data_IF_302547810034
#
_entry.id   IF_302547810034
#
_cell.length_a   1.000
_cell.length_b   1.000
_cell.length_c   1.000
_cell.angle_alpha   90.00
_cell.angle_beta   90.00
_cell.angle_gamma   90.00
#
_symmetry.space_group_name_H-M   'P 1'
#
loop_
_entity.id
_entity.type
_entity.pdbx_description
1 polymer ?
#
# COMPACT_ATOMS: atom_id res chain seq x y z
N UNK A 1 22.45 -22.02 45.69
CA UNK A 1 23.20 -20.76 44.68
C UNK A 1 24.33 -20.96 44.37
N UNK A 2 24.58 -20.56 43.34
CA UNK A 2 25.67 -20.13 42.88
C UNK A 2 24.69 -20.93 41.30
N UNK A 3 24.72 -20.07 39.84
CA UNK A 3 25.21 -18.93 39.40
C UNK A 3 26.06 -18.45 38.29
N UNK A 4 25.03 -18.83 36.98
CA UNK A 4 25.37 -18.71 35.55
C UNK A 4 25.69 -16.96 35.20
N UNK A 5 26.84 -16.95 34.58
CA UNK A 5 27.03 -16.05 33.88
C UNK A 5 26.87 -15.79 32.61
N UNK A 6 26.43 -15.09 32.12
CA UNK A 6 26.02 -15.54 30.22
C UNK A 6 26.97 -14.16 30.37
N UNK A 7 28.33 -14.42 29.18
CA UNK A 7 29.25 -13.58 28.89
C UNK A 7 29.03 -13.23 27.37
N UNK A 8 28.85 -12.06 26.58
CA UNK A 8 28.47 -11.50 25.00
C UNK A 8 29.62 -11.39 24.37
N UNK A 9 29.98 -12.29 23.99
CA UNK A 9 31.42 -12.28 22.97
C UNK A 9 30.51 -11.35 21.41
N UNK A 10 30.73 -10.28 21.43
CA UNK A 10 30.43 -9.23 20.32
C UNK A 10 31.42 -9.68 18.82
N UNK A 11 30.80 -10.15 17.74
CA UNK A 11 31.13 -10.83 16.77
C UNK A 11 31.92 -9.60 16.17
N UNK A 12 33.30 -9.84 16.29
CA UNK A 12 34.83 -9.35 15.18
C UNK A 12 34.23 -8.96 14.07
N UNK A 13 34.81 -7.75 13.26
CA UNK A 13 34.36 -7.67 11.67
C UNK A 13 35.16 -8.54 10.90
N UNK A 14 35.05 -8.99 10.03
CA UNK A 14 36.04 -10.29 9.29
C UNK A 14 35.47 -9.08 8.06
N UNK A 15 37.15 -8.21 7.96
CA UNK A 15 37.52 -7.61 6.86
C UNK A 15 37.34 -8.73 5.42
N UNK A 16 37.06 -8.34 3.96
CA UNK A 16 36.99 -8.69 2.80
C UNK A 16 35.76 -9.85 2.53
N UNK A 17 34.97 -9.42 2.06
CA UNK A 17 34.82 -9.02 0.56
C UNK A 17 34.70 -10.24 0.00
N UNK A 18 34.72 -11.75 -0.06
CA UNK A 18 34.85 -12.64 -1.07
C UNK A 18 33.83 -13.63 -0.82
N UNK A 19 32.82 -14.38 -1.84
CA UNK A 19 31.91 -15.10 -1.53
C UNK A 19 32.86 -16.30 -2.35
N UNK A 20 32.48 -17.65 -1.99
CA UNK A 20 32.76 -18.67 -2.21
C UNK A 20 31.65 -19.32 -2.70
N UNK A 21 31.52 -20.05 -4.05
CA UNK A 21 30.99 -20.44 -4.92
C UNK A 21 29.90 -21.81 -4.47
N UNK A 22 28.54 -22.08 -4.27
CA UNK A 22 27.93 -23.32 -3.94
C UNK A 22 28.53 -24.70 -4.66
N UNK A 23 28.85 -25.31 -3.57
CA UNK A 23 29.15 -26.88 -3.88
C UNK A 23 27.51 -28.12 -2.76
N UNK A 24 26.91 -28.58 -3.73
CA UNK A 24 25.85 -29.28 -3.26
C UNK A 24 26.32 -30.63 -3.04
N UNK A 25 26.44 -31.10 -1.44
CA UNK A 25 26.27 -32.34 -1.42
C UNK A 25 25.04 -32.89 -0.47
N UNK A 26 24.01 -33.42 -1.67
CA UNK A 26 22.75 -33.84 -0.79
C UNK A 26 23.01 -34.73 -0.12
N UNK A 27 22.73 -34.97 1.47
CA UNK A 27 22.63 -35.87 2.10
C UNK A 27 21.28 -36.36 2.40
N UNK A 28 20.89 -37.59 2.76
CA UNK A 28 19.21 -37.71 2.51
C UNK A 28 19.66 -38.25 4.24
N UNK A 29 18.80 -37.63 5.18
CA UNK A 29 18.89 -38.14 6.56
C UNK A 29 17.35 -37.64 7.25
N UNK A 30 16.68 -38.53 7.62
CA UNK A 30 15.16 -38.62 8.09
C UNK A 30 15.26 -37.26 9.49
N UNK A 31 15.45 -36.34 9.41
CA UNK A 31 15.34 -35.34 10.51
C UNK A 31 14.02 -34.11 10.35
N UNK A 32 12.75 -34.49 10.83
CA UNK A 32 11.79 -33.45 10.18
C UNK A 32 12.15 -32.18 11.61
N UNK A 33 13.38 -31.24 11.02
CA UNK A 33 13.44 -29.69 11.52
C UNK A 33 12.66 -29.21 10.94
N UNK A 34 11.38 -28.54 11.76
CA UNK A 34 10.20 -27.38 11.46
C UNK A 34 11.57 -26.30 11.32
N UNK A 35 12.40 -26.22 9.90
CA UNK A 35 12.96 -24.94 9.53
C UNK A 35 12.09 -23.55 8.94
N UNK A 36 11.42 -23.10 10.30
CA UNK A 36 10.75 -21.79 10.40
C UNK A 36 12.22 -21.21 9.27
N UNK A 37 11.95 -21.02 7.72
CA UNK A 37 12.46 -20.13 7.18
C UNK A 37 12.20 -18.85 7.48
N UNK A 38 12.58 -17.84 7.98
CA UNK A 38 12.69 -16.56 8.58
C UNK A 38 12.97 -16.28 7.33
N UNK A 39 11.78 -15.70 6.29
CA UNK A 39 12.16 -14.81 5.51
C UNK A 39 12.67 -13.59 5.30
N UNK A 40 13.89 -13.37 5.51
CA UNK A 40 14.56 -12.09 5.79
C UNK A 40 14.69 -11.54 4.47
N UNK A 41 13.14 -10.78 4.31
CA UNK A 41 13.09 -10.16 3.12
C UNK A 41 13.79 -8.29 3.33
N UNK A 42 14.54 -8.47 3.04
CA UNK A 42 15.49 -7.38 3.15
C UNK A 42 15.30 -6.45 1.92
N UNK A 43 14.21 -5.91 1.77
CA UNK A 43 13.87 -5.08 0.82
C UNK A 43 13.95 -3.72 0.83
N UNK A 44 14.83 -3.40 0.63
CA UNK A 44 15.62 -1.59 0.78
C UNK A 44 14.42 -0.96 0.02
N UNK A 45 12.88 -0.94 0.61
CA UNK A 45 11.98 0.08 0.49
C UNK A 45 12.84 0.96 0.86
N UNK A 46 12.82 2.74 0.27
CA UNK A 46 13.32 3.84 0.37
C UNK A 46 12.51 4.31 1.78
N UNK A 47 12.47 3.79 2.72
CA UNK A 47 11.81 4.40 4.01
C UNK A 47 12.00 6.17 4.18
N UNK A 48 11.73 6.91 4.61
CA UNK A 48 12.34 7.96 4.99
C UNK A 48 10.78 7.63 6.42
N UNK A 49 12.26 7.77 7.66
CA UNK A 49 11.36 7.80 8.81
C UNK A 49 10.95 9.07 9.10
N UNK A 50 9.32 9.03 9.30
CA UNK A 50 8.89 10.09 9.91
C UNK A 50 7.75 10.11 11.43
N UNK A 51 8.24 10.67 12.24
CA UNK A 51 7.01 10.37 13.28
C UNK A 51 6.52 11.62 13.68
N UNK A 52 4.76 10.32 13.71
CA UNK A 52 3.40 11.22 14.16
C UNK A 52 3.33 11.08 15.48
N UNK A 53 3.06 12.53 15.82
CA UNK A 53 2.34 12.33 17.32
C UNK A 53 0.75 12.10 17.15
N UNK A 54 0.60 10.95 18.28
CA UNK A 54 -0.73 10.75 18.44
C UNK A 54 -1.08 11.59 19.75
N UNK A 55 -2.41 11.53 20.55
CA UNK A 55 -2.74 11.81 21.27
C UNK A 55 -2.87 10.22 22.24
N UNK A 56 -2.99 10.33 23.58
CA UNK A 56 -3.00 8.86 24.48
C UNK A 56 -4.15 8.05 24.01
N UNK A 57 -5.74 8.92 24.10
CA UNK A 57 -6.89 8.23 23.93
C UNK A 57 -6.64 7.59 22.30
N UNK A 58 -6.26 8.11 21.29
CA UNK A 58 -5.99 7.74 19.92
C UNK A 58 -5.50 6.61 19.88
N UNK A 59 -4.32 6.66 20.54
CA UNK A 59 -3.01 5.70 20.24
C UNK A 59 -4.10 4.60 21.21
N UNK A 60 -4.72 4.23 22.62
CA UNK A 60 -4.86 3.29 23.12
C UNK A 60 -6.06 2.69 22.11
N UNK A 61 -7.07 3.44 21.21
CA UNK A 61 -7.99 3.14 20.84
C UNK A 61 -7.57 2.06 19.15
N UNK A 62 -6.56 2.55 19.12
CA UNK A 62 -5.49 2.34 17.64
C UNK A 62 -5.16 0.71 18.29
N UNK A 63 -4.44 0.43 19.38
CA UNK A 63 -4.22 -0.68 20.13
C UNK A 63 -4.92 -1.65 19.85
N UNK A 64 -5.76 -1.23 20.62
CA UNK A 64 -7.55 -2.08 20.88
C UNK A 64 -8.06 -2.48 19.71
N UNK A 65 -7.88 -1.68 18.48
CA UNK A 65 -8.45 -2.11 17.10
C UNK A 65 -7.09 -3.16 16.80
N UNK A 66 -5.81 -2.77 16.89
CA UNK A 66 -4.88 -3.31 16.11
C UNK A 66 -4.68 -4.78 16.69
N UNK A 67 -5.40 -5.48 18.07
CA UNK A 67 -5.29 -6.18 18.79
C UNK A 67 -6.61 -7.40 18.12
N UNK A 68 -7.44 -6.61 18.41
CA UNK A 68 -8.99 -7.24 17.69
C UNK A 68 -8.66 -7.72 16.41
N UNK A 69 -7.57 -7.23 15.28
CA UNK A 69 -7.40 -7.27 14.24
C UNK A 69 -6.82 -8.07 13.97
N UNK A 70 -5.70 -8.82 15.03
CA UNK A 70 -4.69 -9.23 15.37
C UNK A 70 -3.18 -9.05 14.05
N UNK A 71 -3.24 -7.93 14.31
CA UNK A 71 -1.95 -6.59 13.09
C UNK A 71 -1.70 -5.89 14.14
N UNK A 72 -0.23 -5.20 13.60
CA UNK A 72 0.58 -4.63 14.22
C UNK A 72 -0.06 -2.92 14.30
N UNK A 73 -0.36 -2.17 15.48
CA UNK A 73 -0.59 -0.98 15.06
C UNK A 73 0.19 0.40 14.28
N UNK A 74 1.43 -0.33 13.84
CA UNK A 74 2.26 0.47 13.08
C UNK A 74 1.26 0.15 11.38
N UNK A 75 1.04 -1.16 11.15
CA UNK A 75 0.63 -1.58 10.19
C UNK A 75 -1.05 -1.09 9.93
N UNK A 76 -1.56 -0.71 10.62
CA UNK A 76 -3.16 0.21 10.69
C UNK A 76 -3.10 1.35 10.27
N UNK A 77 -2.10 1.38 10.74
CA UNK A 77 -1.55 3.59 10.82
C UNK A 77 -1.31 3.90 9.57
N UNK A 78 -0.28 3.18 8.56
CA UNK A 78 0.20 3.00 7.50
C UNK A 78 -1.26 3.08 6.56
N UNK A 79 -2.00 1.85 6.41
CA UNK A 79 -3.22 1.81 5.66
C UNK A 79 -3.86 2.73 6.10
N UNK A 80 -4.33 3.30 7.09
CA UNK A 80 -5.42 4.29 7.45
C UNK A 80 -4.70 5.50 6.83
N UNK A 81 -3.17 6.31 6.20
CA UNK A 81 -3.01 6.98 6.26
C UNK A 81 -3.28 6.75 4.40
N UNK A 82 -2.85 5.44 3.86
CA UNK A 82 -3.09 5.77 2.32
C UNK A 82 -4.10 5.20 2.34
N UNK A 83 -5.21 4.67 3.13
CA UNK A 83 -6.58 4.98 2.52
C UNK A 83 -7.18 6.50 2.61
N UNK A 84 -6.91 7.11 3.58
CA UNK A 84 -7.21 8.63 3.33
C UNK A 84 -6.93 9.33 2.09
N UNK A 85 -5.37 9.29 2.05
CA UNK A 85 -4.62 9.77 0.93
C UNK A 85 -5.58 9.38 -0.48
N UNK A 86 -5.60 8.39 -0.58
CA UNK A 86 -5.93 8.32 -2.10
C UNK A 86 -7.43 8.55 -2.23
N UNK A 87 -8.37 8.66 -1.12
CA UNK A 87 -9.46 8.95 -1.27
C UNK A 87 -9.81 10.66 -1.32
N UNK A 88 -8.59 10.99 -0.83
CA UNK A 88 -8.71 12.75 -1.04
C UNK A 88 -8.23 12.89 -2.13
N UNK A 89 -6.63 12.44 -2.99
CA UNK A 89 -6.14 12.43 -4.43
C UNK A 89 -7.85 12.25 -5.73
N UNK A 90 -8.39 11.20 -5.32
CA UNK A 90 -9.93 11.20 -6.21
C UNK A 90 -10.44 11.72 -5.82
N UNK A 91 -11.14 12.39 -4.78
CA UNK A 91 -12.01 13.86 -4.42
C UNK A 91 -11.25 15.15 -5.44
N UNK A 92 -9.89 15.21 -5.16
CA UNK A 92 -9.14 16.17 -5.88
C UNK A 92 -8.87 16.50 -7.07
N UNK A 93 -9.03 15.25 -7.57
CA UNK A 93 -8.78 15.02 -9.01
C UNK A 93 -10.79 15.02 -9.82
N UNK A 94 -11.74 14.58 -9.10
CA UNK A 94 -12.82 15.00 -9.49
C UNK A 94 -13.41 15.89 -9.51
N UNK A 95 -12.69 16.88 -8.80
CA UNK A 95 -12.83 18.56 -8.46
C UNK A 95 -11.90 19.04 -9.76
N UNK A 96 -10.81 19.15 -9.82
CA UNK A 96 -9.96 19.35 -10.70
C UNK A 96 -10.61 19.03 -12.14
N UNK A 97 -11.28 17.89 -12.61
CA UNK A 97 -11.52 17.34 -13.72
C UNK A 97 -12.96 18.21 -14.06
N UNK A 98 -13.96 18.43 -12.99
CA UNK A 98 -14.88 19.04 -13.21
C UNK A 98 -15.02 20.57 -13.28
N UNK A 99 -14.04 21.01 -13.18
CA UNK A 99 -13.22 22.45 -12.65
C UNK A 99 -12.82 22.76 -14.20
N UNK A 100 -12.50 22.10 -15.14
CA UNK A 100 -11.57 21.81 -16.23
C UNK A 100 -12.57 21.61 -17.67
N UNK A 101 -13.60 20.64 -17.08
CA UNK A 101 -14.92 20.76 -18.00
C UNK A 101 -15.29 21.93 -18.25
N UNK A 102 -15.48 22.91 -17.31
CA UNK A 102 -16.71 23.74 -17.04
C UNK A 102 -15.78 25.20 -17.73
N UNK A 103 -14.37 25.41 -17.60
CA UNK A 103 -13.71 25.96 -18.22
C UNK A 103 -13.34 26.08 -20.21
N UNK A 104 -13.81 24.43 -20.19
CA UNK A 104 -13.56 24.06 -21.63
C UNK A 104 -14.83 24.39 -22.33
N UNK A 105 -15.91 24.03 -21.34
CA UNK A 105 -17.53 24.70 -22.29
C UNK A 105 -17.31 26.50 -22.31
N UNK A 106 -16.80 26.93 -21.38
CA UNK A 106 -17.13 28.78 -21.05
C UNK A 106 -16.11 29.14 -22.72
N UNK A 107 -15.30 28.21 -22.44
CA UNK A 107 -14.01 28.76 -23.77
C UNK A 107 -14.71 28.23 -25.42
N UNK A 108 -15.43 26.74 -25.65
CA UNK A 108 -15.26 26.06 -26.53
C UNK A 108 -17.29 26.42 -26.93
N UNK A 109 -18.01 26.74 -26.06
CA UNK A 109 -19.50 26.28 -25.98
C UNK A 109 -19.77 24.90 -26.43
N UNK A 110 -18.77 23.99 -26.45
CA UNK A 110 -18.84 22.39 -26.50
C UNK A 110 -19.82 21.76 -25.62
N UNK A 111 -21.07 21.06 -25.46
CA UNK A 111 -21.38 20.42 -24.28
C UNK A 111 -22.37 19.14 -25.39
N UNK A 112 -22.71 18.52 -24.23
CA UNK A 112 -23.62 17.20 -24.64
C UNK A 112 -25.08 17.56 -23.94
N UNK A 113 -26.45 18.02 -24.64
CA UNK A 113 -27.42 17.77 -23.98
C UNK A 113 -27.71 16.57 -22.84
N UNK A 114 -28.99 16.69 -21.77
CA UNK A 114 -29.17 15.89 -20.77
C UNK A 114 -29.45 14.82 -21.53
N UNK A 115 -30.89 14.63 -22.68
CA UNK A 115 -30.92 14.02 -23.29
C UNK A 115 -30.27 12.87 -24.25
N UNK A 116 -29.23 13.25 -24.88
CA UNK A 116 -28.23 12.66 -24.94
C UNK A 116 -27.24 11.91 -24.32
N UNK A 117 -27.04 12.16 -23.18
CA UNK A 117 -26.26 11.64 -22.00
C UNK A 117 -27.03 10.66 -21.64
N UNK A 118 -28.18 10.72 -21.56
CA UNK A 118 -29.18 9.81 -21.06
C UNK A 118 -29.13 8.69 -21.64
N UNK A 119 -29.92 9.07 -22.75
CA UNK A 119 -29.74 7.83 -23.85
C UNK A 119 -28.37 6.89 -24.19
N UNK A 120 -27.53 7.54 -24.14
CA UNK A 120 -26.19 7.00 -23.89
C UNK A 120 -25.84 6.04 -22.93
N UNK A 121 -26.36 6.93 -21.28
CA UNK A 121 -26.30 5.90 -20.51
C UNK A 121 -27.05 4.69 -20.06
N UNK A 122 -28.50 4.83 -20.57
CA UNK A 122 -29.19 3.73 -20.67
C UNK A 122 -28.62 2.74 -21.97
N UNK A 123 -27.95 3.08 -22.86
CA UNK A 123 -26.88 1.62 -23.18
C UNK A 123 -26.34 1.32 -22.67
N UNK A 124 -25.13 1.17 -21.84
CA UNK A 124 -24.31 0.75 -20.62
C UNK A 124 -24.72 -0.61 -20.08
N UNK A 125 -23.98 -1.35 -20.36
CA UNK A 125 -24.46 -2.75 -19.40
C UNK A 125 -25.74 -3.62 -20.25
N UNK A 126 -25.94 -2.82 -21.47
CA UNK A 126 -26.49 -4.34 -22.00
C UNK A 126 -25.62 -4.31 -23.32
N UNK A 127 -26.20 -5.52 -24.52
CA UNK A 127 -25.40 -5.71 -25.63
C UNK A 127 -24.90 -5.14 -26.96
N UNK A 128 -25.50 -3.73 -26.38
CA UNK A 128 -25.70 -2.49 -27.34
C UNK A 128 -24.79 -1.33 -26.71
N UNK A 129 -24.14 -1.75 -25.80
CA UNK A 129 -23.50 -0.57 -24.96
C UNK A 129 -22.71 0.37 -26.52
N UNK A 130 -22.96 2.00 -26.23
CA UNK A 130 -22.61 2.82 -27.52
C UNK A 130 -21.59 3.46 -26.89
N UNK A 131 -20.49 4.02 -27.97
CA UNK A 131 -19.46 4.70 -27.67
C UNK A 131 -19.92 6.38 -27.21
N UNK A 132 -18.55 7.34 -26.19
CA UNK A 132 -19.57 8.01 -26.15
C UNK A 132 -19.94 9.62 -27.14
N UNK A 133 -21.29 10.25 -27.07
CA UNK A 133 -21.55 10.89 -28.64
C UNK A 133 -20.71 12.04 -28.23
N UNK A 134 -20.23 12.34 -29.44
CA UNK A 134 -19.47 13.65 -29.72
C UNK A 134 -20.27 14.97 -29.42
N UNK A 135 -19.23 15.76 -28.21
CA UNK A 135 -20.18 17.21 -28.32
C UNK A 135 -20.08 18.13 -29.24
N UNK A 136 -21.03 19.39 -29.11
CA UNK A 136 -21.44 20.06 -30.39
C UNK A 136 -22.20 21.60 -29.36
N UNK A 137 -22.71 22.49 -30.03
CA UNK A 137 -23.18 23.80 -29.65
C UNK A 137 -24.13 24.36 -29.71
#
# INVERSE_FOLDING_TARGET
MHGYAARCMSPGLAENGQRKPYFWQISLTPIKVVTCITHDYKGDFMSAATSIRLDDELKDRLKTLADDRHRSAHALMLEAITEYIDREEKRSQYLRDGQAAWQHYQETGLHLSAEEVEAWIDTWGTENEQDAPPCHR
#
